data_IF_373888444398
#
_entry.id   IF_373888444398
#
_cell.length_a   1.000
_cell.length_b   1.000
_cell.length_c   1.000
_cell.angle_alpha   90.00
_cell.angle_beta   90.00
_cell.angle_gamma   90.00
#
_symmetry.space_group_name_H-M   'P 1'
#
loop_
_entity.id
_entity.type
_entity.pdbx_description
1 polymer ?
#
# COMPACT_ATOMS: atom_id res chain seq x y z
N UNK A 1 -11.75 -35.29 45.40
CA UNK A 1 -10.52 -34.50 44.68
C UNK A 1 -10.51 -34.34 43.14
N UNK A 2 -10.94 -32.70 43.40
CA UNK A 2 -10.88 -32.21 42.51
C UNK A 2 -10.06 -31.95 40.95
N UNK A 3 -10.66 -32.58 39.85
CA UNK A 3 -9.53 -32.85 38.59
C UNK A 3 -9.73 -30.88 37.97
N UNK A 4 -8.59 -30.93 38.67
CA UNK A 4 -8.24 -29.29 37.93
C UNK A 4 -8.33 -29.44 36.02
N UNK A 5 -9.25 -28.81 35.28
CA UNK A 5 -9.18 -28.86 34.06
C UNK A 5 -8.18 -27.39 33.47
N UNK A 6 -6.94 -28.04 33.28
CA UNK A 6 -5.70 -26.83 32.76
C UNK A 6 -6.42 -26.55 31.74
N UNK A 7 -7.34 -25.77 30.97
CA UNK A 7 -7.42 -25.23 29.81
C UNK A 7 -6.32 -24.68 29.58
N UNK A 8 -5.47 -25.29 28.22
CA UNK A 8 -4.27 -25.64 27.83
C UNK A 8 -4.76 -23.99 26.94
N UNK A 9 -4.21 -23.01 26.88
CA UNK A 9 -3.77 -21.73 26.36
C UNK A 9 -3.11 -21.87 24.66
N UNK A 10 -4.23 -22.56 23.70
CA UNK A 10 -4.05 -22.95 22.57
C UNK A 10 -3.02 -21.77 21.63
N UNK A 11 -3.14 -20.61 21.90
CA UNK A 11 -2.41 -19.37 21.44
C UNK A 11 -1.28 -19.44 21.95
N UNK A 12 -0.95 -19.92 23.00
CA UNK A 12 0.70 -20.28 23.54
C UNK A 12 1.28 -21.25 23.02
N UNK A 13 0.55 -22.46 23.20
CA UNK A 13 1.04 -23.54 22.48
C UNK A 13 1.40 -23.56 21.26
N UNK A 14 0.93 -22.84 20.59
CA UNK A 14 0.66 -22.58 18.80
C UNK A 14 2.33 -21.46 18.73
N UNK A 15 1.89 -20.33 19.32
CA UNK A 15 3.70 -19.81 19.46
C UNK A 15 4.25 -20.20 19.86
N UNK A 16 4.91 -21.04 20.78
CA UNK A 16 5.56 -22.10 21.17
C UNK A 16 5.82 -22.87 20.01
N UNK A 17 5.10 -23.65 19.44
CA UNK A 17 5.28 -24.97 18.17
C UNK A 17 5.78 -24.31 16.87
N UNK A 18 5.59 -23.08 16.80
CA UNK A 18 5.27 -22.17 15.39
C UNK A 18 5.78 -21.04 15.94
N UNK A 19 7.03 -20.67 16.34
CA UNK A 19 7.47 -19.23 16.18
C UNK A 19 7.72 -18.49 15.47
N UNK A 20 6.36 -17.81 15.17
CA UNK A 20 6.63 -16.90 14.08
C UNK A 20 8.14 -15.66 14.26
N UNK A 21 8.58 -16.33 12.90
CA UNK A 21 9.84 -14.88 13.11
C UNK A 21 9.41 -13.68 13.41
N UNK A 22 9.87 -13.09 14.59
CA UNK A 22 9.95 -11.77 14.77
C UNK A 22 9.74 -11.12 13.75
N UNK A 23 9.29 -10.56 13.43
CA UNK A 23 9.08 -9.42 12.02
C UNK A 23 9.90 -8.68 12.72
N UNK A 24 11.42 -8.11 11.61
CA UNK A 24 11.73 -7.14 12.39
C UNK A 24 10.92 -5.88 12.13
N UNK A 25 10.95 -4.98 13.08
CA UNK A 25 10.54 -3.48 13.73
C UNK A 25 9.96 -2.99 11.64
N UNK A 26 8.99 -2.90 11.42
CA UNK A 26 8.30 -3.17 10.75
C UNK A 26 8.90 -2.19 9.30
N UNK A 27 9.75 -2.62 8.52
CA UNK A 27 10.64 -1.41 7.63
C UNK A 27 9.37 -0.72 6.94
N UNK A 28 9.93 0.30 6.56
CA UNK A 28 8.61 1.02 5.52
C UNK A 28 9.29 1.75 4.71
N UNK A 29 8.76 1.73 3.07
CA UNK A 29 9.04 2.73 2.20
C UNK A 29 8.97 3.85 2.15
N UNK A 30 9.37 4.41 2.24
CA UNK A 30 9.29 6.22 1.96
C UNK A 30 8.25 6.46 0.74
N UNK A 31 7.83 7.36 0.74
CA UNK A 31 6.56 7.77 -0.47
C UNK A 31 7.67 9.02 -1.06
N UNK A 32 8.65 9.77 -0.06
CA UNK A 32 9.03 11.02 -1.03
C UNK A 32 7.57 12.04 -0.33
N UNK A 33 6.78 11.44 -0.22
CA UNK A 33 5.98 12.93 0.31
C UNK A 33 5.48 13.24 1.65
N UNK A 34 6.71 13.68 2.39
CA UNK A 34 6.89 14.27 3.88
C UNK A 34 6.07 14.39 4.48
N UNK A 35 4.60 14.74 3.92
CA UNK A 35 3.58 15.20 5.05
C UNK A 35 2.80 13.66 5.14
N UNK A 36 2.61 12.56 4.08
CA UNK A 36 2.08 11.39 4.14
C UNK A 36 3.21 10.62 4.59
N UNK A 37 4.56 10.57 4.56
CA UNK A 37 5.35 9.76 5.49
C UNK A 37 5.33 9.82 7.09
N UNK A 38 5.18 11.46 7.38
CA UNK A 38 5.39 11.17 8.77
C UNK A 38 3.94 11.09 9.37
N UNK A 39 2.36 10.85 8.63
CA UNK A 39 1.42 10.80 8.71
C UNK A 39 1.58 9.44 9.36
N UNK A 40 1.53 8.10 8.31
CA UNK A 40 1.69 6.95 7.96
C UNK A 40 3.14 6.09 9.17
N UNK A 41 4.05 7.00 9.55
CA UNK A 41 4.96 6.07 10.39
C UNK A 41 5.94 6.47 9.82
N UNK A 42 6.36 7.31 8.44
CA UNK A 42 7.91 7.19 7.81
C UNK A 42 7.59 6.45 6.82
N UNK A 43 6.26 5.90 6.13
CA UNK A 43 6.42 5.39 4.63
C UNK A 43 5.52 4.53 4.77
N UNK A 44 5.00 3.59 3.55
CA UNK A 44 4.41 2.57 2.79
C UNK A 44 4.83 1.14 4.11
N UNK A 45 4.73 0.43 4.72
CA UNK A 45 4.66 -0.64 5.16
C UNK A 45 5.22 -1.99 4.72
N UNK A 46 6.79 -2.23 4.49
CA UNK A 46 6.96 -3.48 3.82
C UNK A 46 6.14 -4.98 4.21
N UNK A 47 5.98 -5.89 3.24
CA UNK A 47 5.59 -6.96 3.88
C UNK A 47 4.31 -7.15 4.23
N UNK A 48 3.59 -5.88 3.13
CA UNK A 48 2.10 -6.05 3.86
C UNK A 48 1.26 -4.96 2.73
N UNK A 49 -0.21 -4.97 2.09
CA UNK A 49 -1.06 -4.43 1.70
C UNK A 49 -1.27 -2.95 2.13
N UNK A 50 -1.45 -2.32 1.53
CA UNK A 50 -1.59 -0.29 1.81
C UNK A 50 -2.92 -0.52 0.66
N UNK A 51 -3.98 0.04 1.24
CA UNK A 51 -4.95 0.00 0.15
C UNK A 51 -5.29 1.65 0.43
N UNK A 52 -5.06 2.24 -1.09
CA UNK A 52 -5.40 3.77 -1.34
C UNK A 52 -7.11 3.63 -1.36
N UNK A 53 -8.13 4.25 -1.10
CA UNK A 53 -9.29 4.68 -1.40
C UNK A 53 -9.10 6.21 -1.56
N UNK A 54 -9.42 6.51 -3.43
CA UNK A 54 -9.72 7.73 -3.88
C UNK A 54 -11.19 7.84 -4.64
N UNK A 55 -11.88 8.23 -3.64
CA UNK A 55 -13.14 8.09 -4.19
C UNK A 55 -13.78 8.89 -5.45
N UNK A 56 -13.13 9.92 -5.23
CA UNK A 56 -13.01 10.60 -6.71
C UNK A 56 -12.22 10.81 -7.53
N UNK A 57 -12.07 10.84 -8.90
CA UNK A 57 -11.34 10.36 -9.62
C UNK A 57 -10.19 11.97 -9.54
N UNK A 58 -10.53 12.94 -9.29
CA UNK A 58 -9.57 14.29 -8.79
C UNK A 58 -9.27 14.19 -7.65
N UNK A 59 -9.07 13.31 -6.95
CA UNK A 59 -8.47 12.92 -5.37
C UNK A 59 -6.89 13.04 -5.64
N UNK A 60 -6.27 12.85 -6.38
CA UNK A 60 -4.60 12.70 -6.56
C UNK A 60 -4.03 11.79 -6.46
N UNK A 61 -4.63 10.74 -7.26
CA UNK A 61 -3.94 9.29 -7.05
C UNK A 61 -3.01 9.07 -8.13
N UNK A 62 -3.13 9.95 -8.96
CA UNK A 62 -2.18 10.16 -10.54
C UNK A 62 -1.01 10.69 -9.59
N UNK A 63 -1.17 11.92 -9.10
CA UNK A 63 -0.17 12.84 -8.78
C UNK A 63 0.85 11.96 -7.22
N UNK A 64 -0.19 10.75 -6.57
CA UNK A 64 0.92 10.30 -5.36
C UNK A 64 1.68 8.88 -6.69
N UNK A 65 1.31 8.51 -7.47
CA UNK A 65 1.96 7.87 -8.90
C UNK A 65 3.26 8.47 -9.50
N UNK A 66 3.21 9.74 -9.53
CA UNK A 66 4.70 10.28 -10.31
C UNK A 66 5.53 10.69 -8.81
N UNK A 67 4.57 11.06 -7.49
CA UNK A 67 5.47 11.36 -6.06
C UNK A 67 6.61 10.01 -5.84
N UNK A 68 5.85 8.69 -6.60
CA UNK A 68 6.44 7.64 -5.76
C UNK A 68 7.37 7.37 -6.57
N UNK A 69 6.96 7.67 -8.28
CA UNK A 69 7.77 7.71 -9.49
C UNK A 69 9.04 8.08 -9.26
N UNK A 70 8.96 9.58 -8.49
CA UNK A 70 10.44 10.23 -8.31
C UNK A 70 10.89 10.18 -6.94
N UNK A 71 10.77 9.57 -6.33
CA UNK A 71 11.33 9.07 -4.98
C UNK A 71 11.56 8.38 -5.49
N UNK A 72 11.65 6.65 -6.30
CA UNK A 72 12.19 5.30 -6.91
C UNK A 72 13.42 5.95 -7.96
N UNK A 73 13.15 6.61 -8.56
CA UNK A 73 14.47 7.81 -9.48
C UNK A 73 15.31 7.79 -8.34
N UNK A 74 14.89 9.03 -7.70
CA UNK A 74 16.37 9.99 -6.31
C UNK A 74 16.89 8.89 -5.74
N UNK A 75 15.89 7.56 -4.79
CA UNK A 75 16.76 6.59 -4.44
C UNK A 75 17.01 5.31 -4.82
N UNK A 76 17.15 5.26 -6.52
CA UNK A 76 17.71 4.78 -7.38
C UNK A 76 16.86 3.22 -6.98
N UNK A 77 16.18 2.68 -7.10
CA UNK A 77 15.47 1.52 -6.98
C UNK A 77 13.82 1.54 -8.02
N UNK A 78 13.88 0.39 -8.53
CA UNK A 78 12.95 0.25 -9.24
C UNK A 78 11.26 0.09 -8.85
N UNK A 79 10.10 0.21 -9.29
CA UNK A 79 8.91 0.17 -8.75
C UNK A 79 8.44 -0.39 -9.88
N UNK A 80 7.34 -1.07 -9.70
CA UNK A 80 6.34 -1.47 -10.93
C UNK A 80 4.59 -0.99 -10.91
N UNK A 81 4.19 -0.60 -11.34
CA UNK A 81 2.90 0.05 -11.85
C UNK A 81 2.09 -1.21 -12.79
N UNK A 82 0.87 -1.79 -12.00
CA UNK A 82 0.10 -2.63 -12.65
C UNK A 82 -1.20 -1.75 -13.27
N UNK A 83 -1.39 -0.99 -14.38
CA UNK A 83 -2.15 -0.57 -14.84
C UNK A 83 -3.78 -0.91 -15.19
N UNK A 84 -4.33 -1.25 -14.53
CA UNK A 84 -5.74 -2.17 -14.98
C UNK A 84 -6.41 -1.99 -15.89
N UNK A 85 -6.66 0.04 -16.40
CA UNK A 85 -7.51 -0.18 -17.58
C UNK A 85 -6.52 0.79 -18.62
N UNK A 86 -5.10 0.63 -18.11
CA UNK A 86 -4.46 1.33 -19.29
C UNK A 86 -4.41 3.05 -19.27
N UNK A 87 -4.19 3.48 -18.25
CA UNK A 87 -4.75 4.98 -18.06
C UNK A 87 -3.49 5.80 -17.24
N UNK A 88 -2.39 5.14 -17.21
CA UNK A 88 -1.01 5.80 -16.97
C UNK A 88 -0.88 6.71 -18.01
N UNK A 89 -0.62 8.41 -18.02
CA UNK A 89 0.20 8.82 -18.86
C UNK A 89 1.71 8.81 -18.40
N UNK A 90 2.54 8.49 -19.64
CA UNK A 90 3.95 8.49 -19.08
C UNK A 90 4.68 9.91 -19.49
N UNK A 91 3.56 10.78 -20.54
CA UNK A 91 4.02 12.08 -21.28
C UNK A 91 3.73 13.25 -19.68
N UNK A 92 3.42 12.68 -18.69
CA UNK A 92 3.35 13.53 -17.63
C UNK A 92 4.36 13.54 -16.31
N UNK A 93 5.58 12.65 -17.17
CA UNK A 93 6.82 12.18 -16.29
C UNK A 93 7.88 12.73 -16.91
N UNK A 94 9.06 12.54 -16.12
CA UNK A 94 10.46 12.89 -16.67
C UNK A 94 10.65 11.38 -17.40
N UNK A 95 11.51 11.69 -17.92
CA UNK A 95 12.17 10.18 -18.85
C UNK A 95 13.36 9.61 -18.10
N UNK A 96 13.92 10.26 -16.75
CA UNK A 96 14.78 9.96 -16.19
C UNK A 96 13.60 9.15 -15.02
N UNK A 97 12.65 9.44 -14.66
CA UNK A 97 11.89 8.76 -13.55
C UNK A 97 11.49 7.29 -14.58
N UNK A 98 10.80 7.64 -15.88
CA UNK A 98 10.29 6.29 -16.14
C UNK A 98 11.16 5.23 -16.06
N UNK A 99 12.83 5.49 -16.51
CA UNK A 99 13.83 4.23 -16.37
C UNK A 99 13.86 3.62 -14.97
N UNK A 100 12.88 3.92 -13.82
CA UNK A 100 12.88 3.23 -12.87
C UNK A 100 11.51 2.67 -12.54
N UNK A 101 11.04 2.39 -13.50
CA UNK A 101 9.19 1.91 -13.62
C UNK A 101 9.34 0.55 -14.80
N UNK A 102 8.69 -0.55 -14.15
CA UNK A 102 8.14 -1.44 -14.54
C UNK A 102 6.73 -1.44 -14.88
N UNK A 103 6.05 -0.61 -16.41
CA UNK A 103 4.58 -0.41 -16.29
C UNK A 103 3.99 -1.72 -17.40
N UNK A 104 2.92 -2.52 -16.28
CA UNK A 104 2.11 -3.60 -16.69
C UNK A 104 1.12 -2.94 -17.32
N UNK A 105 0.49 -3.43 -18.53
CA UNK A 105 -0.40 -2.53 -18.95
C UNK A 105 -1.92 -3.70 -18.80
N UNK A 106 -2.78 -3.31 -17.94
CA UNK A 106 -4.15 -4.43 -18.22
C UNK A 106 -5.24 -3.88 -18.76
N UNK A 107 -6.09 -4.68 -19.27
CA UNK A 107 -7.25 -4.59 -20.00
C UNK A 107 -8.89 -4.71 -19.16
N UNK A 108 -8.22 -5.11 -17.65
CA UNK A 108 -9.42 -6.11 -16.76
C UNK A 108 -8.84 -6.03 -14.88
N UNK A 109 -9.28 -5.93 -14.26
CA UNK A 109 -8.98 -5.96 -13.17
C UNK A 109 -8.10 -6.92 -12.83
N UNK A 110 -8.98 -8.19 -12.98
CA UNK A 110 -8.76 -9.67 -12.73
C UNK A 110 -7.04 -10.12 -12.90
N UNK A 111 -7.25 -9.45 -14.21
CA UNK A 111 -5.45 -9.76 -14.83
C UNK A 111 -4.83 -9.08 -14.50
N UNK A 112 -4.72 -7.31 -13.67
CA UNK A 112 -4.28 -6.81 -12.73
C UNK A 112 -3.82 -7.55 -11.45
N UNK A 113 -4.81 -8.27 -11.28
CA UNK A 113 -4.20 -8.94 -9.79
C UNK A 113 -3.62 -10.16 -10.32
N UNK A 114 -3.50 -10.95 -11.24
CA UNK A 114 -2.75 -11.72 -11.74
C UNK A 114 -0.95 -11.40 -11.57
N UNK A 115 -1.24 -10.56 -12.19
CA UNK A 115 -0.29 -9.46 -12.56
C UNK A 115 0.80 -9.66 -11.16
N UNK A 116 -0.28 -8.80 -10.26
CA UNK A 116 0.35 -8.68 -8.68
C UNK A 116 0.70 -9.83 -8.09
N UNK A 117 -0.01 -10.84 -8.40
CA UNK A 117 0.10 -12.41 -8.07
C UNK A 117 1.82 -12.80 -8.35
N UNK A 118 2.12 -12.71 -9.84
CA UNK A 118 3.65 -12.92 -10.35
C UNK A 118 4.13 -11.92 -9.69
N UNK A 119 4.18 -10.57 -9.74
CA UNK A 119 5.55 -9.95 -9.44
C UNK A 119 5.98 -9.94 -7.98
N UNK A 120 4.43 -10.26 -6.82
CA UNK A 120 5.32 -10.67 -5.28
C UNK A 120 5.82 -11.51 -4.95
N UNK A 121 5.17 -12.86 -6.22
CA UNK A 121 6.17 -13.89 -6.23
C UNK A 121 7.87 -13.95 -6.34
N UNK A 122 7.80 -12.79 -7.31
CA UNK A 122 9.31 -12.58 -7.41
C UNK A 122 9.86 -11.68 -6.59
N UNK A 123 9.52 -11.00 -5.83
CA UNK A 123 9.72 -10.27 -4.59
C UNK A 123 11.33 -9.39 -4.93
N UNK A 124 11.25 -9.09 -6.08
CA UNK A 124 12.23 -8.09 -6.80
C UNK A 124 11.97 -6.77 -6.65
N UNK A 125 10.36 -6.46 -6.27
CA UNK A 125 10.34 -5.11 -6.38
C UNK A 125 9.95 -3.95 -4.53
N UNK A 126 10.73 -3.51 -4.59
CA UNK A 126 10.47 -2.50 -3.50
C UNK A 126 8.53 -2.25 -3.07
N UNK A 127 8.46 -1.96 -4.40
CA UNK A 127 6.77 -1.54 -4.62
C UNK A 127 6.70 -1.77 -5.62
N UNK A 128 5.18 -2.60 -5.14
CA UNK A 128 4.11 -3.19 -6.73
C UNK A 128 3.19 -2.23 -6.37
N UNK A 129 2.31 -1.24 -7.02
CA UNK A 129 0.97 -0.75 -7.21
C UNK A 129 0.59 -1.33 -8.32
N UNK A 130 -0.87 -1.61 -7.65
CA UNK A 130 -1.88 -1.78 -8.26
C UNK A 130 -3.00 -0.49 -8.37
N UNK A 131 -2.98 -0.45 -9.85
CA UNK A 131 -3.97 0.74 -10.33
C UNK A 131 -5.71 -0.04 -10.64
N UNK A 132 -6.50 0.37 -10.04
CA UNK A 132 -7.81 -0.41 -10.15
C UNK A 132 -9.27 0.65 -9.86
N UNK A 133 -8.05 2.09 -10.14
CA UNK A 133 -9.31 3.35 -9.39
C UNK A 133 -10.17 3.61 -10.69
N UNK A 134 -9.67 3.68 -11.87
CA UNK A 134 -10.50 3.48 -13.27
C UNK A 134 -11.79 2.56 -13.50
N UNK A 135 -11.20 1.29 -12.75
CA UNK A 135 -12.16 0.71 -13.01
C UNK A 135 -13.57 0.06 -12.56
N UNK A 136 -14.22 -0.38 -13.17
CA UNK A 136 -16.02 -0.05 -12.95
C UNK A 136 -16.27 -0.90 -11.35
N UNK A 137 -17.07 -0.60 -10.45
CA UNK A 137 -17.52 -1.20 -9.05
C UNK A 137 -18.02 -2.65 -9.53
N UNK A 138 -18.50 -2.87 -10.28
CA UNK A 138 -19.00 -4.20 -11.41
C UNK A 138 -17.60 -5.04 -11.37
N UNK A 139 -16.56 -5.17 -12.25
CA UNK A 139 -15.40 -5.58 -11.94
C UNK A 139 -14.87 -5.68 -11.20
N UNK A 140 -14.83 -4.69 -10.24
CA UNK A 140 -14.09 -5.02 -8.94
C UNK A 140 -14.82 -5.90 -7.85
N UNK A 141 -16.25 -5.86 -8.28
CA UNK A 141 -16.95 -7.21 -7.29
C UNK A 141 -16.94 -8.48 -7.64
N UNK A 142 -16.15 -8.82 -8.79
CA UNK A 142 -15.92 -9.92 -9.82
C UNK A 142 -14.66 -10.65 -9.12
N UNK A 143 -13.88 -9.86 -8.40
CA UNK A 143 -12.58 -10.15 -7.83
C UNK A 143 -13.00 -11.35 -6.92
N UNK A 144 -12.30 -12.51 -6.63
CA UNK A 144 -12.88 -13.05 -5.52
C UNK A 144 -12.02 -12.91 -4.45
N UNK A 145 -12.55 -12.59 -2.80
CA UNK A 145 -11.90 -12.51 -1.72
C UNK A 145 -10.86 -13.16 -1.74
N UNK A 146 -10.66 -14.36 -1.95
CA UNK A 146 -9.76 -15.47 -2.13
C UNK A 146 -8.16 -15.16 -2.44
N UNK A 147 -8.43 -13.95 -3.69
CA UNK A 147 -7.15 -13.02 -4.10
C UNK A 147 -6.82 -12.45 -3.47
N UNK A 148 -7.27 -11.82 -2.68
CA UNK A 148 -6.84 -10.39 -1.82
C UNK A 148 -6.26 -11.35 -0.39
N UNK A 149 -6.88 -12.14 0.11
CA UNK A 149 -5.83 -13.26 0.96
C UNK A 149 -4.98 -13.73 0.53
N UNK A 150 -4.48 -14.28 -0.67
CA UNK A 150 -3.17 -14.49 -1.34
C UNK A 150 -2.55 -13.67 -1.38
N UNK A 151 -2.81 -12.56 -2.03
CA UNK A 151 -1.64 -11.35 -2.23
C UNK A 151 -1.32 -10.58 -0.60
N UNK A 152 -1.99 -10.74 -0.19
CA UNK A 152 -1.62 -10.98 1.32
C UNK A 152 -0.55 -11.84 1.85
N UNK A 153 -0.78 -12.85 1.60
CA UNK A 153 0.35 -13.90 2.14
C UNK A 153 1.70 -14.39 1.41
N UNK A 154 1.80 -13.51 0.23
CA UNK A 154 2.31 -13.39 -1.17
C UNK A 154 3.60 -12.38 -0.18
N UNK A 155 2.84 -10.72 -0.07
CA UNK A 155 3.63 -9.84 -0.29
C UNK A 155 4.20 -9.82 1.37
N UNK A 156 3.31 -10.75 2.46
CA UNK A 156 4.16 -10.79 4.08
C UNK A 156 5.43 -11.74 3.84
N UNK A 157 5.74 -12.70 2.96
CA UNK A 157 6.67 -13.71 2.57
C UNK A 157 7.92 -12.84 2.09
N UNK A 158 7.55 -11.06 1.55
CA UNK A 158 8.98 -10.88 0.81
C UNK A 158 8.81 -9.12 1.14
N UNK A 159 9.88 -8.64 0.97
CA UNK A 159 10.28 -7.16 1.76
C UNK A 159 9.53 -6.09 0.91
N UNK A 160 8.17 -6.49 -0.10
CA UNK A 160 7.76 -5.17 -1.04
C UNK A 160 6.59 -4.92 -0.16
N UNK A 161 6.76 -3.15 -0.17
CA UNK A 161 5.13 -2.57 0.25
C UNK A 161 4.17 -2.88 -1.72
N UNK A 162 3.28 -3.25 -1.21
CA UNK A 162 2.04 -3.68 -1.90
C UNK A 162 1.13 -2.61 -1.58
N UNK A 163 0.85 -1.53 -2.59
CA UNK A 163 -0.27 -0.42 -2.66
C UNK A 163 -1.43 -0.77 -3.93
N UNK A 164 -2.68 -0.87 -3.15
CA UNK A 164 -3.42 -1.46 -4.11
C UNK A 164 -4.61 -0.01 -4.28
N UNK A 165 -4.62 0.53 -5.06
CA UNK A 165 -5.32 1.83 -5.14
C UNK A 165 -6.73 1.42 -5.92
N UNK A 166 -7.62 2.17 -5.56
CA UNK A 166 -9.37 2.02 -5.84
C UNK A 166 -9.88 3.42 -5.43
N UNK A 167 -11.53 2.90 -5.86
CA UNK A 167 -12.31 4.09 -5.46
C UNK A 167 -13.24 3.62 -4.06
N UNK A 168 -13.45 2.77 -3.47
CA UNK A 168 -14.17 2.24 -2.40
C UNK A 168 -13.29 1.05 -1.86
N UNK A 169 -13.41 0.86 -0.35
CA UNK A 169 -12.92 0.14 0.16
C UNK A 169 -12.81 -1.60 -0.50
N UNK A 170 -12.04 -2.43 -0.63
CA UNK A 170 -12.11 -3.16 -1.18
C UNK A 170 -11.54 -4.40 -0.41
N UNK A 171 -9.99 -4.14 0.42
CA UNK A 171 -8.99 -5.52 0.78
C UNK A 171 -9.39 -5.44 2.00
N UNK A 172 -10.28 -5.93 3.02
CA UNK A 172 -10.21 -6.22 4.16
C UNK A 172 -9.37 -6.52 4.79
N UNK A 173 -8.30 -7.16 4.47
CA UNK A 173 -6.70 -7.73 4.98
C UNK A 173 -5.68 -6.44 4.75
N UNK A 174 -6.05 -5.24 4.17
CA UNK A 174 -4.94 -4.29 4.53
C UNK A 174 -4.57 -4.28 5.84
N UNK A 175 -3.14 -3.67 6.11
CA UNK A 175 -2.64 -3.34 6.96
C UNK A 175 -3.04 -2.10 7.52
N UNK A 176 -2.66 -1.55 6.28
CA UNK A 176 -2.40 0.44 6.50
C UNK A 176 -4.03 1.00 4.97
N UNK A 177 -4.86 1.84 5.50
CA UNK A 177 -6.27 2.21 4.85
C UNK A 177 -5.98 3.56 4.48
N UNK A 178 -5.35 4.65 3.73
CA UNK A 178 -5.69 6.04 3.55
C UNK A 178 -6.80 6.05 2.47
N UNK A 179 -7.32 6.97 3.12
CA UNK A 179 -8.65 7.95 1.86
C UNK A 179 -7.73 9.27 1.47
N UNK A 180 -8.28 9.45 -0.08
CA UNK A 180 -7.68 10.65 -0.53
C UNK A 180 -9.11 11.39 -0.63
N UNK A 181 -8.99 12.64 0.35
CA UNK A 181 -10.09 13.77 0.30
C UNK A 181 -10.23 14.65 -0.47
N UNK A 182 -9.35 15.34 -1.77
CA UNK A 182 -8.49 16.08 -2.68
C UNK A 182 -10.63 16.20 -3.27
N UNK A 183 -10.67 17.12 -4.01
CA UNK A 183 -11.59 17.37 -4.94
C UNK A 183 -10.57 19.11 -6.21
N UNK A 184 -9.46 18.13 -6.54
CA UNK A 184 -8.60 19.35 -7.23
C UNK A 184 -10.38 19.67 -8.40
N UNK A 185 -9.45 20.96 -9.01
CA UNK A 185 -10.09 21.72 -10.27
C UNK A 185 -8.90 21.76 -10.96
N UNK A 186 -8.83 22.30 -12.21
CA UNK A 186 -8.30 22.31 -13.24
C UNK A 186 -7.12 23.78 -12.80
N UNK A 187 -7.68 24.71 -12.10
CA UNK A 187 -6.66 25.59 -11.81
C UNK A 187 -6.02 25.26 -10.51
N UNK A 188 -6.36 23.89 -10.11
CA UNK A 188 -5.34 23.66 -9.10
C UNK A 188 -4.22 22.76 -9.03
N UNK A 189 -3.84 22.23 -10.50
CA UNK A 189 -3.18 21.52 -11.03
C UNK A 189 -2.22 22.46 -11.65
N UNK A 190 -2.02 23.66 -12.05
CA UNK A 190 -1.32 24.51 -12.33
C UNK A 190 -0.35 25.03 -11.10
N UNK A 191 -0.84 24.77 -9.98
CA UNK A 191 0.14 25.15 -8.94
C UNK A 191 1.07 24.27 -8.63
N UNK A 192 2.49 24.60 -8.69
CA UNK A 192 3.60 24.41 -8.09
C UNK A 192 3.26 23.25 -7.01
N UNK A 193 3.88 22.41 -7.07
CA UNK A 193 3.49 21.36 -5.61
C UNK A 193 1.95 21.21 -4.83
N UNK A 194 1.63 20.20 -6.29
CA UNK A 194 0.35 19.74 -6.03
C UNK A 194 0.63 18.57 -4.96
N UNK A 195 1.54 18.05 -4.16
CA UNK A 195 1.80 16.38 -3.95
C UNK A 195 1.73 17.25 -2.51
N UNK A 196 2.02 18.15 -1.62
CA UNK A 196 2.21 19.36 -0.59
C UNK A 196 0.70 18.94 -0.08
N UNK A 197 -0.25 19.33 -0.94
CA UNK A 197 -1.92 19.43 -1.12
C UNK A 197 -2.50 18.60 -0.92
N UNK A 198 -2.24 17.05 -1.00
CA UNK A 198 -2.55 16.29 -0.57
C UNK A 198 -3.33 16.15 0.50
N UNK A 199 -4.51 15.92 0.53
CA UNK A 199 -5.71 15.91 1.89
C UNK A 199 -5.75 14.35 2.19
N UNK A 200 -5.54 13.46 3.33
CA UNK A 200 -5.88 11.84 3.54
C UNK A 200 -6.15 12.07 4.99
N UNK A 201 -7.04 11.69 5.05
CA UNK A 201 -7.32 10.76 6.22
C UNK A 201 -6.81 8.93 6.34
N UNK A 202 -6.55 8.48 7.19
CA UNK A 202 -5.72 7.12 7.89
C UNK A 202 -7.22 6.80 8.46
N UNK A 203 -7.14 5.36 7.94
CA UNK A 203 -8.91 4.79 8.57
C UNK A 203 -8.69 3.92 9.45
N UNK A 204 -7.15 2.91 9.00
CA UNK A 204 -6.74 2.05 9.85
C UNK A 204 -5.29 1.96 9.70
N UNK A 205 -4.70 1.52 10.87
CA UNK A 205 -2.91 1.22 11.25
C UNK A 205 -2.97 0.02 11.67
N UNK A 206 -2.17 -0.95 11.77
CA UNK A 206 -1.59 -1.64 12.33
C UNK A 206 -0.12 -2.01 12.32
N UNK A 207 0.69 -0.83 11.99
CA UNK A 207 1.70 -0.24 12.17
C UNK A 207 1.70 -0.34 13.70
N UNK A 208 2.55 -0.72 14.58
CA UNK A 208 2.76 -0.76 16.60
C UNK A 208 3.41 0.41 15.77
N UNK A 209 2.72 1.47 16.70
CA UNK A 209 3.40 3.17 17.35
C UNK A 209 4.73 3.08 18.06
N UNK A 210 5.66 2.82 17.68
CA UNK A 210 7.21 2.45 18.34
C UNK A 210 7.51 4.19 18.86
N UNK A 211 6.31 4.74 18.97
CA UNK A 211 6.62 6.47 19.81
C UNK A 211 5.32 6.31 21.32
N UNK A 212 6.14 6.92 22.21
CA UNK A 212 6.05 7.42 23.27
C UNK A 212 5.50 6.36 24.20
N UNK A 213 6.47 5.95 25.51
CA UNK A 213 6.62 5.76 25.94
C UNK A 213 7.69 6.34 27.04
N UNK A 214 8.28 7.61 27.14
CA UNK A 214 9.05 8.27 27.64
C UNK A 214 8.30 10.15 28.19
N UNK A 215 6.73 9.91 29.33
CA UNK A 215 6.85 10.75 29.67
C UNK A 215 6.23 10.60 30.90
N UNK A 216 6.23 9.72 31.68
CA UNK A 216 5.49 10.27 33.09
C UNK A 216 5.94 9.40 33.89
N UNK A 217 7.38 9.88 34.58
CA UNK A 217 7.81 10.00 35.80
C UNK A 217 9.17 11.23 35.99
N UNK A 218 8.30 12.33 36.11
CA UNK A 218 8.88 12.95 37.24
C UNK A 218 7.68 14.17 38.01
N UNK A 219 7.68 13.79 38.69
CA UNK A 219 7.06 14.59 40.11
C UNK A 219 7.38 13.54 41.02
#
# INVERSE_FOLDING_TARGET
>A
MGRSNKVIDLRKLLAECFPHPIAPAAAVLPTGAQFLDQTIGGGFPKSAITELIAPKLSAGSASLIHALLQSAQRDQHFIALIDAVDSFDPGSSDNSALRHLLWIRCRKAFDAIKAADFLLRDGNFPLVIVDLVLNSAEELRKIPQTSWYRLQRLVEAVPTACLIMNRQSLVSSAQLKIVLENSWTLSDLEKENVISNLRFQVQRSHVKSLVTDHLSQVT
#
